data_IF_122378646907
#
_entry.id   IF_122378646907
#
_cell.length_a   1.000
_cell.length_b   1.000
_cell.length_c   1.000
_cell.angle_alpha   90.00
_cell.angle_beta   90.00
_cell.angle_gamma   90.00
#
_symmetry.space_group_name_H-M   'P 1'
#
loop_
_entity.id
_entity.type
_entity.pdbx_description
1 polymer ?
#
# COMPACT_ATOMS: atom_id res chain seq x y z
N UNK A 1 2.54 7.46 -6.21
CA UNK A 1 3.08 7.39 -4.62
C UNK A 1 3.88 8.55 -4.07
N UNK A 2 3.18 9.15 -3.73
CA UNK A 2 4.18 10.71 -2.71
C UNK A 2 4.73 10.30 -1.25
N UNK A 3 6.33 10.44 -1.88
CA UNK A 3 7.03 10.04 -0.26
C UNK A 3 7.91 11.34 0.71
N UNK A 4 7.35 11.63 1.45
CA UNK A 4 7.72 12.60 2.61
C UNK A 4 9.44 12.90 2.23
N UNK A 5 9.73 13.65 1.23
CA UNK A 5 10.79 13.75 1.26
C UNK A 5 11.53 15.04 0.97
N UNK A 6 10.82 16.37 1.92
CA UNK A 6 11.27 17.10 1.37
C UNK A 6 10.95 18.21 2.85
N UNK A 7 10.59 17.52 3.97
CA UNK A 7 10.48 17.83 5.82
C UNK A 7 11.51 17.72 6.28
N UNK A 8 11.65 18.26 8.03
CA UNK A 8 12.94 17.65 8.78
C UNK A 8 13.47 16.30 9.03
N UNK A 9 12.90 15.08 8.01
CA UNK A 9 13.53 13.89 7.92
C UNK A 9 14.59 13.88 6.65
N UNK A 10 14.49 15.14 6.04
CA UNK A 10 15.44 15.09 5.33
C UNK A 10 17.15 15.79 5.90
N UNK A 11 16.59 16.99 6.68
CA UNK A 11 17.94 17.15 7.32
C UNK A 11 18.16 16.70 8.45
N UNK A 12 17.72 15.81 8.79
CA UNK A 12 18.09 14.92 10.03
C UNK A 12 19.03 13.74 9.74
N UNK A 13 18.76 12.94 8.25
CA UNK A 13 19.23 11.97 7.66
C UNK A 13 21.13 13.08 7.20
N UNK A 14 20.83 14.17 6.60
CA UNK A 14 21.85 15.30 6.20
C UNK A 14 22.94 15.45 6.96
N UNK A 15 22.39 15.71 8.82
CA UNK A 15 22.77 16.45 9.39
C UNK A 15 23.60 15.21 10.03
N UNK A 16 22.91 14.15 10.09
CA UNK A 16 23.54 12.21 10.74
C UNK A 16 24.70 12.00 10.01
N UNK A 17 24.72 11.74 8.31
CA UNK A 17 25.39 11.80 7.23
C UNK A 17 26.60 12.68 7.67
N UNK A 18 26.99 13.79 7.64
CA UNK A 18 27.76 14.81 7.88
C UNK A 18 28.51 14.51 9.30
N UNK A 19 28.02 14.06 10.50
CA UNK A 19 28.37 13.36 11.49
C UNK A 19 29.44 12.44 11.26
N UNK A 20 29.03 11.37 10.65
CA UNK A 20 29.40 10.30 10.12
C UNK A 20 30.80 10.49 9.12
N UNK A 21 30.36 10.87 8.11
CA UNK A 21 31.43 11.30 6.58
C UNK A 21 31.48 12.50 6.78
N UNK A 22 31.90 13.04 7.50
CA UNK A 22 32.44 14.76 7.45
C UNK A 22 32.58 15.30 5.77
N UNK A 23 33.86 14.27 5.78
CA UNK A 23 34.43 14.69 4.09
C UNK A 23 34.26 14.29 3.09
N UNK A 24 32.57 14.08 3.08
CA UNK A 24 31.84 13.83 1.40
C UNK A 24 31.74 15.23 1.24
N UNK A 25 32.20 14.97 -0.17
CA UNK A 25 32.22 16.63 -1.60
C UNK A 25 30.58 17.09 -1.24
N UNK A 26 29.78 16.33 -0.97
CA UNK A 26 28.64 17.35 -0.44
C UNK A 26 28.54 18.30 0.15
N UNK A 27 29.03 18.55 1.45
CA UNK A 27 29.30 19.45 2.43
C UNK A 27 30.27 20.31 2.51
N UNK A 28 31.04 20.31 1.21
CA UNK A 28 31.95 21.14 0.85
C UNK A 28 31.02 22.50 0.08
N UNK A 29 30.70 24.12 0.30
CA UNK A 29 29.84 24.83 -0.47
C UNK A 29 30.56 25.11 -1.64
N UNK A 30 32.10 25.15 -1.07
CA UNK A 30 33.20 25.89 -2.35
C UNK A 30 32.90 24.72 -3.66
N UNK A 31 32.36 23.62 -3.25
CA UNK A 31 32.44 22.24 -4.40
C UNK A 31 31.56 22.82 -5.85
N UNK A 32 32.36 23.15 -7.04
CA UNK A 32 31.60 23.52 -7.88
C UNK A 32 31.20 22.37 -9.13
N UNK A 33 32.20 21.00 -9.21
CA UNK A 33 31.84 20.16 -9.57
C UNK A 33 30.58 19.30 -9.79
N UNK A 34 30.70 18.16 -10.90
CA UNK A 34 29.68 17.09 -10.84
C UNK A 34 29.67 16.31 -9.26
N UNK A 35 28.99 16.07 -9.11
CA UNK A 35 28.60 15.26 -7.69
C UNK A 35 29.11 13.66 -8.26
N UNK A 36 29.16 12.77 -7.17
CA UNK A 36 29.10 11.34 -7.84
C UNK A 36 28.46 10.70 -7.72
N UNK A 37 27.71 9.87 -9.23
CA UNK A 37 26.94 9.05 -9.48
C UNK A 37 25.86 8.05 -8.51
N UNK A 38 26.83 7.41 -7.63
CA UNK A 38 27.24 6.41 -7.09
C UNK A 38 26.63 7.37 -5.23
N UNK A 39 25.76 6.58 -4.83
CA UNK A 39 25.21 6.98 -3.33
C UNK A 39 26.27 6.86 -2.58
N UNK A 40 26.34 7.52 -1.82
CA UNK A 40 27.72 7.71 -0.61
C UNK A 40 27.41 6.61 0.47
N UNK A 41 26.32 6.25 0.44
CA UNK A 41 25.58 5.35 1.64
C UNK A 41 24.50 4.31 0.98
N UNK A 42 24.43 2.94 1.62
CA UNK A 42 23.29 1.94 1.35
C UNK A 42 22.08 2.11 1.81
N UNK A 43 21.37 1.17 1.19
CA UNK A 43 19.91 1.33 2.00
C UNK A 43 19.92 0.55 3.55
N UNK A 44 20.82 0.30 3.91
CA UNK A 44 21.03 -0.94 5.18
C UNK A 44 21.38 0.74 6.13
N UNK A 45 22.48 1.76 5.76
CA UNK A 45 22.68 2.76 6.05
C UNK A 45 21.94 3.64 6.24
N UNK A 46 21.41 4.28 5.46
CA UNK A 46 19.87 5.21 5.75
C UNK A 46 19.24 4.37 6.67
N UNK A 47 18.58 3.65 7.03
CA UNK A 47 18.08 2.37 7.79
C UNK A 47 18.29 2.74 9.12
N UNK A 48 19.64 2.75 9.44
CA UNK A 48 20.15 3.27 10.45
C UNK A 48 20.29 4.58 10.84
N UNK A 49 20.65 5.52 9.65
CA UNK A 49 20.80 7.03 10.14
C UNK A 49 19.60 7.81 10.69
N UNK A 50 18.88 7.58 10.07
CA UNK A 50 17.01 7.87 10.21
C UNK A 50 16.56 7.94 11.56
N UNK A 51 16.89 6.78 12.42
CA UNK A 51 16.44 6.76 13.99
C UNK A 51 17.17 7.05 14.87
N UNK A 52 18.40 6.69 14.46
CA UNK A 52 19.82 7.36 14.87
C UNK A 52 19.43 9.04 15.33
N UNK A 53 19.33 9.66 13.82
CA UNK A 53 19.56 10.91 13.55
C UNK A 53 18.03 11.25 15.00
N UNK A 54 16.82 11.05 14.22
CA UNK A 54 15.57 11.35 15.08
C UNK A 54 15.67 11.13 16.70
N UNK A 55 16.66 10.06 16.94
CA UNK A 55 16.99 9.69 18.58
C UNK A 55 17.72 10.99 19.37
N UNK A 56 18.94 10.94 18.67
CA UNK A 56 19.48 12.50 18.89
C UNK A 56 18.81 14.05 18.87
N UNK A 57 18.13 13.87 17.97
CA UNK A 57 17.11 15.00 18.25
C UNK A 57 15.74 15.77 19.11
N UNK A 58 15.60 14.59 19.69
CA UNK A 58 15.25 14.39 21.34
C UNK A 58 15.85 14.51 22.45
N UNK A 59 17.10 14.34 22.60
CA UNK A 59 18.07 14.69 23.15
C UNK A 59 19.10 15.43 23.40
N UNK A 60 19.15 16.33 21.94
CA UNK A 60 20.24 17.33 22.15
C UNK A 60 19.43 18.22 20.96
N UNK A 61 19.41 19.67 21.70
CA UNK A 61 19.33 20.58 20.99
C UNK A 61 19.71 20.95 20.05
N UNK A 62 21.58 20.92 19.99
CA UNK A 62 21.96 21.33 18.83
C UNK A 62 22.16 20.62 17.64
N UNK A 63 21.98 19.34 18.08
CA UNK A 63 21.73 18.38 16.53
C UNK A 63 20.47 18.85 16.16
N UNK A 64 19.27 18.86 16.45
CA UNK A 64 18.01 19.89 16.13
C UNK A 64 18.11 20.68 15.84
N UNK A 65 18.79 21.30 15.95
CA UNK A 65 19.12 23.48 15.26
C UNK A 65 19.75 23.17 13.90
N UNK A 66 20.76 21.95 14.22
CA UNK A 66 21.54 21.76 12.98
C UNK A 66 20.49 20.91 11.81
N UNK A 67 20.21 20.22 12.10
CA UNK A 67 19.01 19.35 11.32
C UNK A 67 17.96 20.22 10.58
N UNK A 68 17.61 20.98 11.09
CA UNK A 68 16.59 22.67 10.93
C UNK A 68 17.02 23.60 10.02
N UNK A 69 18.65 23.87 10.29
CA UNK A 69 19.11 24.32 9.27
C UNK A 69 19.69 23.68 7.92
N UNK A 70 19.74 22.41 7.77
CA UNK A 70 20.30 21.69 7.26
C UNK A 70 18.87 21.64 6.20
N UNK A 71 17.62 21.59 6.64
CA UNK A 71 16.72 21.13 6.17
C UNK A 71 15.95 22.90 5.49
N UNK A 72 16.38 23.63 6.01
CA UNK A 72 16.31 24.82 5.29
C UNK A 72 17.20 25.03 4.08
N UNK A 73 18.56 24.92 4.36
CA UNK A 73 19.20 24.78 3.14
C UNK A 73 19.09 23.84 2.06
N UNK A 74 19.02 22.91 2.07
CA UNK A 74 18.03 21.72 0.98
C UNK A 74 16.91 22.67 0.89
N UNK A 75 15.75 23.10 1.11
CA UNK A 75 14.63 24.06 0.67
C UNK A 75 14.76 25.11 -0.25
N UNK A 76 15.97 25.73 0.26
CA UNK A 76 16.79 26.84 -0.58
C UNK A 76 18.24 26.38 -1.67
N UNK A 77 17.60 24.64 -1.85
CA UNK A 77 18.47 25.04 -3.33
C UNK A 77 20.36 24.58 -3.05
N UNK A 78 20.40 24.59 -2.06
CA UNK A 78 21.94 24.18 -1.56
C UNK A 78 22.30 22.76 -2.78
N UNK A 79 23.23 23.11 -3.61
CA UNK A 79 23.39 22.18 -4.31
C UNK A 79 23.82 20.27 -4.19
N UNK A 80 25.01 20.51 -2.85
CA UNK A 80 25.30 19.35 -2.18
C UNK A 80 24.04 18.60 -1.55
N UNK A 81 23.10 19.49 -1.06
CA UNK A 81 22.11 18.53 -0.14
C UNK A 81 21.16 18.32 -1.14
N UNK A 82 20.93 18.58 -2.40
CA UNK A 82 19.97 18.40 -3.20
C UNK A 82 20.18 17.50 -4.02
N UNK A 83 21.56 17.17 -4.18
CA UNK A 83 22.41 15.98 -4.84
C UNK A 83 22.54 14.83 -3.72
N UNK A 84 22.18 14.85 -2.37
CA UNK A 84 22.37 14.04 -1.50
C UNK A 84 20.79 13.04 -1.66
N UNK A 85 19.72 14.63 -1.53
CA UNK A 85 18.54 14.58 -1.52
C UNK A 85 18.09 13.31 -2.89
N UNK A 86 18.79 13.67 -4.13
CA UNK A 86 18.55 12.88 -5.20
C UNK A 86 19.27 11.28 -4.86
N UNK A 87 20.37 10.95 -4.08
CA UNK A 87 20.96 9.35 -3.55
C UNK A 87 20.14 9.02 -2.77
N UNK A 88 18.99 9.68 -1.72
CA UNK A 88 18.28 9.26 -0.39
C UNK A 88 17.14 8.89 -1.39
N UNK A 89 16.53 9.42 -2.70
CA UNK A 89 15.56 8.92 -2.99
C UNK A 89 15.63 7.76 -3.74
N UNK A 90 16.71 7.89 -4.55
CA UNK A 90 16.94 6.64 -5.61
C UNK A 90 16.99 5.40 -4.97
N UNK A 91 18.01 5.27 -3.90
CA UNK A 91 18.39 4.17 -2.71
C UNK A 91 16.99 3.88 -2.37
N UNK A 92 16.07 4.57 -1.75
CA UNK A 92 14.97 4.19 -0.64
C UNK A 92 13.62 4.11 -1.84
N UNK A 93 13.79 4.15 -3.43
CA UNK A 93 12.77 4.15 -4.45
C UNK A 93 12.88 2.80 -4.67
N UNK A 94 14.14 2.44 -5.02
CA UNK A 94 14.59 1.55 -5.72
C UNK A 94 14.70 0.58 -4.51
N UNK A 95 14.68 0.13 -3.55
CA UNK A 95 14.21 -0.40 -2.45
C UNK A 95 12.84 -1.08 -1.88
N UNK A 96 11.99 -0.03 -2.73
CA UNK A 96 10.54 0.24 -2.53
C UNK A 96 9.97 -0.55 -3.09
N UNK A 97 10.37 -0.33 -4.72
CA UNK A 97 9.92 -0.44 -5.82
C UNK A 97 10.08 -2.63 -5.93
N UNK A 98 11.84 -2.85 -5.68
CA UNK A 98 11.43 -4.35 -5.09
C UNK A 98 10.53 -4.83 -4.11
N UNK A 99 10.54 -4.30 -2.91
CA UNK A 99 9.04 -4.85 -1.96
C UNK A 99 8.14 -4.83 -3.04
N UNK A 100 7.51 -3.87 -3.71
CA UNK A 100 6.48 -3.84 -4.38
C UNK A 100 6.20 -4.82 -5.28
N UNK A 101 7.57 -5.08 -6.15
CA UNK A 101 7.31 -6.12 -6.93
C UNK A 101 7.02 -7.34 -6.70
N UNK A 102 8.10 -7.88 -5.25
CA UNK A 102 7.48 -9.06 -4.61
C UNK A 102 5.60 -9.19 -3.85
N UNK A 103 5.18 -8.09 -3.91
CA UNK A 103 3.73 -7.82 -3.25
C UNK A 103 2.66 -8.17 -4.82
N UNK A 104 4.10 -8.23 -5.95
CA UNK A 104 2.91 -8.08 -7.43
C UNK A 104 2.01 -6.60 -7.32
N UNK A 105 2.85 -4.96 -7.03
CA UNK A 105 1.78 -4.31 -6.82
C UNK A 105 3.18 -3.62 -7.56
N UNK A 106 2.42 -2.66 -8.66
CA UNK A 106 3.04 -1.49 -9.33
C UNK A 106 2.41 -0.36 -9.73
N UNK A 107 3.05 0.42 -9.89
CA UNK A 107 2.83 2.12 -9.93
C UNK A 107 3.04 2.61 -11.52
N UNK A 108 2.42 3.33 -12.06
CA UNK A 108 2.66 3.97 -13.39
C UNK A 108 3.57 5.94 -12.97
N UNK A 109 3.42 6.10 -11.70
CA UNK A 109 3.70 7.25 -11.14
C UNK A 109 4.25 6.79 -9.99
N UNK A 110 5.61 7.52 -9.64
CA UNK A 110 6.41 7.57 -8.46
C UNK A 110 6.41 9.19 -8.32
N UNK A 111 5.87 9.81 -7.49
CA UNK A 111 6.05 11.69 -6.87
C UNK A 111 6.56 11.74 -5.46
N UNK A 112 6.89 12.95 -5.56
CA UNK A 112 6.92 12.90 -4.03
C UNK A 112 6.74 14.28 -3.38
N UNK A 113 6.62 14.71 -2.51
CA UNK A 113 6.14 15.97 -2.22
C UNK A 113 7.08 16.93 -2.42
N UNK A 114 8.49 16.80 -3.08
CA UNK A 114 9.36 18.24 -3.65
C UNK A 114 8.75 18.22 -4.90
N UNK A 115 7.97 17.26 -5.92
CA UNK A 115 7.31 17.58 -7.05
C UNK A 115 6.28 18.25 -6.92
N UNK A 116 5.44 18.48 -5.73
CA UNK A 116 4.50 19.57 -5.68
C UNK A 116 5.27 20.89 -5.50
N UNK A 117 6.01 21.16 -4.98
CA UNK A 117 6.76 22.42 -4.71
C UNK A 117 6.76 23.44 -5.54
N UNK A 118 6.85 23.56 -6.83
CA UNK A 118 6.50 24.33 -7.99
C UNK A 118 5.35 24.94 -7.80
N UNK A 119 3.98 23.83 -7.58
CA UNK A 119 3.27 24.62 -7.27
C UNK A 119 2.86 25.59 -5.99
N UNK A 120 3.25 25.58 -5.18
CA UNK A 120 3.05 26.09 -3.76
C UNK A 120 2.83 27.35 -4.13
N UNK A 121 3.78 28.21 -4.61
CA UNK A 121 3.73 29.58 -4.62
C UNK A 121 2.03 30.43 -5.57
N UNK A 122 2.59 29.65 -6.77
CA UNK A 122 0.99 30.09 -7.38
C UNK A 122 -0.31 29.45 -6.69
N UNK A 123 -0.62 28.67 -6.23
CA UNK A 123 -1.38 28.29 -5.09
C UNK A 123 -1.73 28.97 -3.77
N UNK A 124 -0.70 29.35 -3.65
CA UNK A 124 -0.91 30.74 -2.26
C UNK A 124 -1.16 31.55 -2.81
N UNK A 125 -0.51 32.30 -3.56
CA UNK A 125 -1.13 33.66 -4.49
C UNK A 125 -2.41 33.68 -4.58
N UNK A 126 -2.67 32.69 -5.68
CA UNK A 126 -4.27 32.54 -6.01
C UNK A 126 -5.32 32.90 -5.13
N UNK A 127 -4.55 31.76 -3.32
CA UNK A 127 -5.68 31.78 -2.26
C UNK A 127 -5.90 33.15 -1.82
N UNK A 128 -4.74 33.84 -1.60
CA UNK A 128 -4.73 35.60 -0.92
C UNK A 128 -5.22 36.48 -2.10
N UNK A 129 -5.13 36.47 -3.41
CA UNK A 129 -5.64 37.11 -4.32
C UNK A 129 -7.52 37.00 -4.77
N UNK A 130 -7.60 35.83 -4.15
CA UNK A 130 -9.71 35.57 -4.32
C UNK A 130 -10.09 35.60 -3.22
N UNK A 131 -8.92 35.97 -1.51
CA UNK A 131 -9.53 36.21 -0.31
C UNK A 131 -10.19 35.11 -0.11
N UNK A 132 -9.53 33.87 -0.01
CA UNK A 132 -9.74 32.40 0.50
C UNK A 132 -9.05 32.31 1.65
N UNK A 133 -7.66 33.07 1.91
CA UNK A 133 -6.78 32.82 2.97
C UNK A 133 -6.60 34.00 3.47
N UNK A 134 -6.28 34.33 4.77
CA UNK A 134 -6.32 35.09 5.76
C UNK A 134 -5.23 34.68 6.48
N UNK A 135 -4.66 36.03 7.51
CA UNK A 135 -3.65 35.88 8.59
C UNK A 135 -4.71 35.63 9.99
N UNK A 136 -4.37 34.13 10.42
CA UNK A 136 -4.69 34.21 11.98
C UNK A 136 -3.65 33.67 12.74
N UNK A 137 -3.74 33.86 14.08
CA UNK A 137 -2.10 33.91 14.76
C UNK A 137 -1.33 33.93 14.00
N UNK A 138 -0.99 35.39 13.06
CA UNK A 138 0.26 34.79 12.15
C UNK A 138 0.39 33.67 11.19
N UNK A 139 -0.39 32.36 11.31
CA UNK A 139 -0.19 31.60 9.88
C UNK A 139 -1.53 32.22 8.96
N UNK A 140 -1.08 31.85 7.37
CA UNK A 140 -1.58 31.98 6.59
C UNK A 140 -3.21 30.80 6.82
N UNK A 141 -3.96 30.95 6.94
CA UNK A 141 -5.45 29.83 6.97
C UNK A 141 -6.76 30.34 6.23
N UNK A 142 -7.35 29.04 5.47
CA UNK A 142 -8.34 29.16 4.99
C UNK A 142 -9.29 28.55 6.03
N UNK A 143 -10.31 28.91 6.27
CA UNK A 143 -11.45 28.70 6.92
C UNK A 143 -12.28 27.77 6.07
N UNK A 144 -12.28 25.87 6.53
CA UNK A 144 -13.06 25.06 6.11
C UNK A 144 -14.62 24.70 7.37
N UNK A 145 -14.16 25.14 8.22
CA UNK A 145 -15.65 24.71 8.89
C UNK A 145 -17.44 25.09 8.26
N UNK A 146 -18.14 24.02 7.98
CA UNK A 146 -19.61 23.93 7.31
C UNK A 146 -20.80 24.33 8.34
N UNK A 147 -21.53 24.36 8.29
CA UNK A 147 -22.85 24.94 9.36
C UNK A 147 -23.51 23.43 10.15
N UNK A 148 -22.76 22.36 8.74
CA UNK A 148 -23.57 21.32 9.54
C UNK A 148 -22.59 20.37 10.07
N UNK A 149 -21.38 21.37 10.34
CA UNK A 149 -20.36 20.59 11.61
C UNK A 149 -20.86 20.67 13.03
N UNK A 150 -20.92 19.35 13.97
CA UNK A 150 -21.13 18.85 15.01
C UNK A 150 -20.18 19.29 15.93
N UNK A 151 -18.91 18.99 15.13
CA UNK A 151 -17.33 19.82 15.68
C UNK A 151 -16.90 20.80 15.54
N UNK A 152 -16.06 21.21 16.30
CA UNK A 152 -15.25 22.20 15.79
C UNK A 152 -14.27 21.92 15.08
N UNK A 153 -14.30 22.28 13.36
CA UNK A 153 -13.34 21.59 12.28
C UNK A 153 -11.86 23.24 12.37
N UNK A 154 -10.95 23.01 12.57
CA UNK A 154 -10.17 24.13 12.69
C UNK A 154 -9.60 24.67 11.51
N UNK A 155 -9.13 25.95 11.09
CA UNK A 155 -8.95 26.30 9.81
C UNK A 155 -7.77 25.27 9.00
N UNK A 156 -7.84 25.74 7.81
CA UNK A 156 -6.49 24.55 7.16
C UNK A 156 -5.51 25.53 7.54
N UNK A 157 -4.07 25.69 7.63
CA UNK A 157 -3.15 25.84 7.57
C UNK A 157 -2.29 26.08 6.19
N UNK A 158 -2.25 27.28 5.56
CA UNK A 158 -2.04 26.99 4.63
C UNK A 158 -0.17 27.25 4.43
N UNK A 159 0.47 28.56 5.52
CA UNK A 159 1.50 28.86 5.35
C UNK A 159 2.05 28.89 7.16
N UNK A 160 2.78 28.63 7.67
CA UNK A 160 3.37 28.76 9.25
C UNK A 160 3.42 30.19 9.38
N UNK A 161 3.58 30.93 10.67
CA UNK A 161 3.81 32.46 11.04
C UNK A 161 5.29 32.53 10.40
N UNK A 162 6.30 31.11 10.37
CA UNK A 162 7.78 31.58 9.35
C UNK A 162 7.82 31.75 7.99
N UNK A 163 6.34 31.70 7.66
CA UNK A 163 6.31 31.25 6.15
C UNK A 163 6.59 30.10 5.70
N UNK A 164 6.60 29.31 6.57
CA UNK A 164 7.09 27.44 6.01
C UNK A 164 5.47 27.05 5.26
N UNK A 165 6.38 25.79 4.61
CA UNK A 165 4.89 25.04 4.04
C UNK A 165 4.53 24.04 5.42
N UNK A 166 3.62 23.49 5.14
CA UNK A 166 3.26 22.56 6.10
C UNK A 166 2.48 21.33 4.89
N UNK A 167 2.30 20.15 5.62
CA UNK A 167 1.72 18.69 5.08
C UNK A 167 0.63 19.63 4.29
N UNK A 168 -0.15 20.21 5.08
CA UNK A 168 -1.60 20.44 3.99
C UNK A 168 -1.15 21.47 2.83
N UNK A 169 -0.47 22.03 2.90
CA UNK A 169 0.41 22.96 1.91
C UNK A 169 0.53 22.10 0.90
N UNK A 170 1.94 20.77 1.47
CA UNK A 170 2.02 20.04 0.24
C UNK A 170 0.77 19.15 -0.61
N UNK A 171 0.04 18.76 0.54
CA UNK A 171 -1.29 17.86 -0.15
C UNK A 171 -1.91 19.18 -1.02
N UNK A 172 -2.47 20.09 -0.93
CA UNK A 172 -3.00 21.10 -1.43
C UNK A 172 -2.28 21.06 -2.73
N UNK A 173 -0.71 21.49 -2.77
CA UNK A 173 -0.35 21.89 -4.16
C UNK A 173 -0.21 20.43 -4.77
N UNK A 174 0.38 19.35 -4.33
CA UNK A 174 -0.47 17.57 -4.71
C UNK A 174 -1.63 18.19 -5.47
N UNK A 175 -2.89 17.86 -5.08
CA UNK A 175 -3.91 18.14 -5.77
C UNK A 175 -3.48 19.25 -7.03
N UNK A 176 -3.22 20.41 -6.76
CA UNK A 176 -3.33 21.28 -8.06
C UNK A 176 -2.23 20.52 -9.52
N UNK A 177 -1.27 19.61 -8.69
CA UNK A 177 -0.57 19.39 -9.83
C UNK A 177 -1.29 18.50 -10.46
N UNK A 178 -1.91 17.25 -9.07
CA UNK A 178 -2.71 16.21 -10.38
C UNK A 178 -3.98 16.80 -11.34
N UNK A 179 -4.30 17.67 -10.55
CA UNK A 179 -5.62 18.26 -11.53
C UNK A 179 -5.05 18.64 -13.32
N UNK A 180 -3.83 19.19 -12.77
CA UNK A 180 -2.94 20.29 -13.90
C UNK A 180 -2.68 18.58 -14.65
N UNK A 181 -1.93 17.76 -14.33
CA UNK A 181 -1.28 16.54 -15.44
C UNK A 181 -2.12 15.55 -15.69
N UNK A 182 -3.16 15.32 -14.46
CA UNK A 182 -3.77 14.19 -14.82
C UNK A 182 -5.21 13.99 -15.06
N UNK A 183 -6.20 15.37 -14.87
CA UNK A 183 -7.63 15.50 -14.50
C UNK A 183 -8.51 14.56 -13.97
N UNK A 184 -8.16 13.90 -12.77
CA UNK A 184 -8.45 12.26 -12.17
C UNK A 184 -10.25 12.87 -12.09
N UNK A 185 -10.88 11.55 -12.33
CA UNK A 185 -12.05 11.63 -11.65
C UNK A 185 -12.35 11.40 -10.39
N UNK A 186 -11.46 10.33 -9.57
CA UNK A 186 -11.05 10.51 -8.36
C UNK A 186 -9.85 10.06 -7.74
N UNK A 187 -9.17 11.29 -6.58
CA UNK A 187 -8.70 10.44 -6.10
C UNK A 187 -8.56 10.15 -4.51
N UNK A 188 -7.79 9.19 -4.32
CA UNK A 188 -7.82 8.21 -3.20
C UNK A 188 -6.49 8.03 -2.58
N UNK A 189 -6.23 8.83 -1.34
CA UNK A 189 -5.55 9.04 -0.46
C UNK A 189 -6.14 7.71 1.09
N UNK A 190 -4.67 6.73 0.86
CA UNK A 190 -4.68 6.04 1.48
C UNK A 190 -3.56 6.60 3.26
N UNK A 191 -4.22 6.65 4.02
CA UNK A 191 -3.23 6.97 4.90
C UNK A 191 -3.95 6.36 6.39
N UNK A 192 -2.92 6.54 7.37
CA UNK A 192 -3.56 6.50 9.09
C UNK A 192 -4.90 6.98 9.03
N UNK A 193 -5.64 6.27 9.81
CA UNK A 193 -7.17 6.74 10.16
C UNK A 193 -7.12 8.22 11.05
N UNK A 194 -5.69 8.18 11.88
CA UNK A 194 -5.53 9.27 12.76
C UNK A 194 -5.49 10.53 12.30
N UNK A 195 -4.82 10.59 10.40
CA UNK A 195 -4.91 11.64 9.78
C UNK A 195 -6.45 12.06 9.18
N UNK A 196 -7.57 11.69 9.74
CA UNK A 196 -9.03 12.07 9.60
C UNK A 196 -9.26 13.31 9.06
N UNK A 197 -9.07 14.23 10.11
CA UNK A 197 -8.80 15.39 10.50
C UNK A 197 -8.40 16.43 9.60
N UNK A 198 -7.35 16.25 9.19
CA UNK A 198 -5.92 16.44 8.02
C UNK A 198 -7.01 16.48 6.62
N UNK A 199 -7.34 15.09 5.96
CA UNK A 199 -8.00 15.27 4.79
C UNK A 199 -9.28 15.73 5.04
N UNK A 200 -9.57 16.14 5.95
CA UNK A 200 -11.34 16.53 5.60
C UNK A 200 -10.86 18.43 5.95
N UNK A 201 -9.92 18.72 6.00
CA UNK A 201 -9.08 20.08 6.37
C UNK A 201 -9.05 20.59 5.03
N UNK A 202 -8.23 19.37 4.00
CA UNK A 202 -7.68 19.61 2.90
C UNK A 202 -8.38 20.06 2.09
N UNK A 203 -9.40 18.46 2.23
CA UNK A 203 -10.36 18.28 0.70
C UNK A 203 -11.65 19.63 0.95
N UNK A 204 -11.94 19.79 1.70
CA UNK A 204 -12.94 21.37 2.34
C UNK A 204 -11.75 22.32 1.68
N UNK A 205 -10.93 22.54 1.90
CA UNK A 205 -9.72 23.51 1.34
C UNK A 205 -9.61 24.10 -0.29
N UNK A 206 -9.56 22.24 -0.73
CA UNK A 206 -9.10 22.00 -2.15
C UNK A 206 -10.26 22.58 -2.33
N UNK A 207 -12.02 22.08 -2.37
CA UNK A 207 -13.20 22.49 -3.32
C UNK A 207 -13.22 24.31 -3.19
N UNK A 208 -13.43 24.71 -1.56
CA UNK A 208 -13.58 25.83 -1.29
C UNK A 208 -12.80 26.85 -2.37
N UNK A 209 -11.61 26.56 -2.63
CA UNK A 209 -10.47 27.57 -3.32
C UNK A 209 -10.36 27.03 -4.76
N UNK A 210 -11.56 25.71 -5.15
CA UNK A 210 -11.46 26.07 -6.51
C UNK A 210 -10.66 24.70 -7.31
N UNK A 211 -9.56 24.80 -6.22
CA UNK A 211 -8.40 23.50 -6.79
C UNK A 211 -8.69 22.52 -7.39
N UNK A 212 -9.94 21.85 -6.92
CA UNK A 212 -10.55 20.26 -7.24
C UNK A 212 -12.01 20.84 -7.49
N UNK A 213 -12.37 19.94 -9.03
CA UNK A 213 -13.78 20.76 -8.91
C UNK A 213 -15.06 19.59 -8.47
N UNK A 214 -16.35 19.83 -8.62
CA UNK A 214 -16.86 18.85 -7.66
C UNK A 214 -17.25 17.75 -8.28
N UNK A 215 -16.83 17.87 -9.95
CA UNK A 215 -16.67 16.69 -10.00
C UNK A 215 -16.15 15.12 -10.01
N UNK A 216 -15.00 15.97 -9.42
CA UNK A 216 -13.76 14.87 -9.00
C UNK A 216 -13.41 14.41 -7.66
N UNK A 217 -14.30 13.10 -7.63
CA UNK A 217 -14.48 12.97 -5.91
C UNK A 217 -12.90 12.65 -4.95
N UNK A 218 -13.30 13.03 -4.35
CA UNK A 218 -11.67 12.98 -2.85
C UNK A 218 -12.38 12.03 -2.02
N UNK A 219 -11.70 11.34 -1.92
CA UNK A 219 -11.54 9.55 -0.87
C UNK A 219 -10.36 9.61 0.25
N UNK A 220 -10.59 9.48 1.57
CA UNK A 220 -9.47 9.56 2.33
C UNK A 220 -10.10 7.62 2.69
N UNK A 221 -9.26 6.57 2.68
CA UNK A 221 -9.33 5.36 3.05
C UNK A 221 -8.28 5.12 4.37
N UNK A 222 -8.99 5.88 5.49
CA UNK A 222 -8.13 5.40 6.74
C UNK A 222 -7.55 4.38 6.97
N UNK A 223 -6.91 3.27 7.46
CA UNK A 223 -6.23 2.17 7.71
C UNK A 223 -6.22 1.95 9.16
N UNK A 224 -6.39 0.74 9.90
CA UNK A 224 -5.73 0.59 10.92
C UNK A 224 -5.03 0.21 11.69
N UNK A 225 -4.25 -0.55 12.34
CA UNK A 225 -2.54 -1.12 12.41
C UNK A 225 -2.41 -2.57 12.71
N UNK A 226 -1.87 -2.98 11.47
CA UNK A 226 -1.18 -4.65 11.80
C UNK A 226 -0.51 -4.95 13.37
N UNK A 227 -1.39 -5.34 14.40
CA UNK A 227 -1.01 -5.84 15.44
C UNK A 227 -0.24 -7.41 15.68
N UNK A 228 0.57 -7.61 16.41
CA UNK A 228 0.92 -8.67 16.60
C UNK A 228 -0.02 -9.66 17.47
N UNK A 229 0.47 -10.73 17.54
CA UNK A 229 -0.40 -11.64 18.78
C UNK A 229 -0.69 -11.14 20.29
N UNK A 230 0.48 -10.26 20.36
CA UNK A 230 -0.08 -9.66 22.02
C UNK A 230 -0.46 -8.28 21.23
N UNK A 231 -1.32 -8.00 20.77
CA UNK A 231 -1.83 -6.77 20.15
C UNK A 231 -1.52 -5.62 20.30
N UNK A 232 -0.17 -5.41 20.36
CA UNK A 232 0.68 -3.95 19.94
C UNK A 232 1.14 -4.32 18.73
N UNK A 233 1.19 -3.06 18.28
CA UNK A 233 2.30 -3.15 16.62
C UNK A 233 3.47 -3.99 16.60
N UNK A 234 3.00 -4.69 15.03
CA UNK A 234 3.95 -6.03 14.95
C UNK A 234 5.15 -5.37 14.97
N UNK A 235 5.97 -6.17 15.48
CA UNK A 235 8.03 -5.67 16.24
C UNK A 235 8.34 -7.41 15.28
N UNK A 236 9.46 -6.79 15.37
CA UNK A 236 10.63 -8.09 15.29
C UNK A 236 10.95 -8.66 16.37
N UNK A 237 11.37 -9.87 16.53
CA UNK A 237 11.81 -10.12 18.09
C UNK A 237 12.66 -9.83 18.84
N UNK A 238 13.42 -8.86 18.15
CA UNK A 238 14.80 -8.24 19.07
C UNK A 238 14.01 -6.55 19.36
N UNK A 239 12.26 -6.74 18.99
CA UNK A 239 11.67 -5.50 19.54
C UNK A 239 11.87 -4.04 18.79
N UNK A 240 12.17 -3.94 17.66
CA UNK A 240 12.66 -3.10 16.30
C UNK A 240 11.21 -3.00 15.60
N UNK A 241 10.73 -2.25 14.56
CA UNK A 241 9.74 -1.95 13.45
C UNK A 241 9.97 -3.38 12.88
N UNK A 242 8.62 -4.35 12.50
CA UNK A 242 8.80 -5.17 11.34
C UNK A 242 9.19 -4.37 10.08
N UNK A 243 10.30 -5.08 9.35
CA UNK A 243 10.17 -4.52 7.93
C UNK A 243 9.19 -5.46 7.01
N UNK A 244 8.87 -4.75 5.71
CA UNK A 244 8.13 -5.53 5.17
C UNK A 244 9.18 -6.74 4.42
N UNK A 245 10.41 -6.41 3.99
CA UNK A 245 11.17 -7.31 3.51
C UNK A 245 11.02 -8.64 4.34
N UNK A 246 11.31 -8.41 5.87
CA UNK A 246 11.81 -9.65 6.84
C UNK A 246 10.34 -10.47 6.88
N UNK A 247 9.22 -9.39 6.87
CA UNK A 247 8.00 -10.37 7.10
C UNK A 247 7.63 -11.44 5.97
N UNK A 248 7.93 -10.14 4.29
CA UNK A 248 7.91 -11.63 3.34
C UNK A 248 8.59 -12.62 3.31
N UNK A 249 10.20 -12.66 3.96
CA UNK A 249 10.35 -13.31 4.01
C UNK A 249 10.53 -14.74 5.19
N UNK A 250 9.80 -14.44 5.96
CA UNK A 250 9.41 -15.01 7.21
C UNK A 250 8.79 -16.41 6.74
N UNK A 251 7.26 -15.50 5.75
CA UNK A 251 6.52 -16.08 4.99
C UNK A 251 7.12 -17.01 4.44
N UNK A 252 7.46 -16.53 3.00
CA UNK A 252 8.11 -17.48 1.98
C UNK A 252 8.91 -18.82 3.02
N UNK A 253 9.70 -18.50 3.86
CA UNK A 253 10.50 -19.32 4.67
C UNK A 253 9.56 -20.35 5.44
N UNK A 254 8.59 -19.88 5.84
CA UNK A 254 7.25 -20.56 6.42
C UNK A 254 6.53 -21.61 5.56
N UNK A 255 6.13 -20.93 4.16
CA UNK A 255 5.67 -22.08 3.11
C UNK A 255 6.44 -22.98 2.69
N UNK A 256 7.54 -22.53 2.59
CA UNK A 256 8.32 -23.60 1.73
C UNK A 256 9.16 -24.64 2.96
N UNK A 257 9.14 -24.48 4.26
CA UNK A 257 8.64 -25.70 4.96
C UNK A 257 8.07 -26.64 5.40
N UNK A 258 6.29 -26.16 5.05
CA UNK A 258 5.09 -27.04 4.95
C UNK A 258 5.57 -27.76 3.66
N UNK A 259 6.02 -27.03 2.86
CA UNK A 259 5.76 -27.61 1.39
C UNK A 259 6.67 -29.51 1.81
N UNK A 260 7.74 -28.89 2.37
CA UNK A 260 9.29 -30.11 1.99
C UNK A 260 8.55 -30.94 3.27
N UNK A 261 7.49 -30.31 4.34
CA UNK A 261 7.20 -31.39 5.35
C UNK A 261 5.64 -32.32 4.72
N UNK A 262 5.41 -31.69 4.07
CA UNK A 262 4.20 -32.55 2.97
C UNK A 262 4.76 -33.28 1.77
N UNK A 263 6.07 -33.09 1.37
CA UNK A 263 6.80 -33.92 0.09
C UNK A 263 7.23 -35.33 1.27
N UNK A 264 7.50 -35.10 2.76
CA UNK A 264 7.97 -36.13 3.00
C UNK A 264 7.24 -36.99 3.41
N UNK A 265 6.05 -36.53 3.84
CA UNK A 265 4.97 -37.55 3.98
C UNK A 265 4.07 -38.18 3.05
N UNK A 266 4.53 -37.49 1.60
CA UNK A 266 3.77 -38.63 0.84
C UNK A 266 5.15 -38.66 -0.35
N UNK A 267 5.21 -39.99 0.00
CA UNK A 267 6.65 -40.64 -0.68
C UNK A 267 6.25 -40.62 -2.30
N UNK A 268 5.07 -39.80 -2.63
CA UNK A 268 4.99 -39.98 -4.45
C UNK A 268 5.08 -38.55 -5.02
N UNK A 269 5.55 -37.53 -4.19
CA UNK A 269 5.38 -36.26 -4.91
C UNK A 269 7.01 -35.65 -4.63
N UNK A 270 7.10 -35.84 -5.96
CA UNK A 270 9.24 -35.36 -6.11
C UNK A 270 8.91 -34.03 -7.10
N UNK A 271 8.89 -33.22 -6.05
CA UNK A 271 8.71 -31.38 -6.34
C UNK A 271 10.16 -31.22 -6.47
N UNK A 272 10.45 -30.77 -7.50
CA UNK A 272 11.93 -30.15 -7.51
C UNK A 272 12.03 -29.17 -6.38
N UNK A 273 13.21 -28.49 -6.27
CA UNK A 273 13.59 -27.51 -5.00
C UNK A 273 13.32 -26.35 -5.75
N UNK A 274 13.76 -25.97 -7.09
CA UNK A 274 13.25 -24.72 -7.91
C UNK A 274 11.64 -24.74 -8.03
N UNK A 275 10.63 -25.70 -8.39
CA UNK A 275 9.23 -25.75 -7.98
C UNK A 275 9.42 -25.48 -6.41
N UNK A 276 9.46 -26.20 -6.21
CA UNK A 276 8.74 -25.64 -4.26
C UNK A 276 9.07 -24.37 -3.83
N UNK A 277 10.23 -24.31 -4.53
CA UNK A 277 10.48 -22.53 -4.35
C UNK A 277 9.21 -21.45 -4.61
N UNK A 278 8.70 -21.77 -5.47
CA UNK A 278 8.24 -20.85 -7.06
C UNK A 278 7.00 -20.97 -5.68
N UNK A 279 6.67 -22.55 -5.86
CA UNK A 279 5.29 -23.00 -5.27
C UNK A 279 5.06 -21.97 -4.03
N UNK A 280 6.15 -22.13 -3.17
CA UNK A 280 5.83 -21.36 -1.41
C UNK A 280 6.14 -19.76 -1.90
N UNK A 281 7.12 -19.29 -2.27
CA UNK A 281 6.42 -17.70 -2.77
C UNK A 281 5.13 -17.31 -3.21
N UNK A 282 4.75 -18.02 -4.27
CA UNK A 282 2.95 -18.18 -4.54
C UNK A 282 1.99 -18.16 -3.84
N UNK A 283 1.99 -19.08 -2.99
CA UNK A 283 1.54 -19.56 -1.60
C UNK A 283 1.74 -18.16 -0.86
N UNK A 284 2.89 -17.85 -0.21
CA UNK A 284 3.50 -16.93 0.84
C UNK A 284 2.21 -15.29 0.31
N UNK A 285 2.72 -15.33 -0.91
CA UNK A 285 1.94 -13.73 -1.92
C UNK A 285 0.40 -13.88 -1.43
N UNK A 286 -0.03 -14.94 -1.48
CA UNK A 286 -1.43 -15.22 -1.68
C UNK A 286 -1.96 -15.02 -0.13
N UNK A 287 -1.37 -15.71 0.92
CA UNK A 287 -1.32 -15.44 2.38
C UNK A 287 -1.43 -14.19 2.83
N UNK A 288 -0.21 -13.59 2.28
CA UNK A 288 -0.43 -12.11 2.69
C UNK A 288 -0.97 -10.94 2.02
N UNK A 289 -1.53 -10.90 0.70
CA UNK A 289 -2.21 -10.12 0.26
C UNK A 289 -3.88 -10.59 0.46
N UNK A 290 -4.06 -11.86 0.52
CA UNK A 290 -5.60 -12.16 1.33
C UNK A 290 -5.58 -12.02 2.48
N UNK A 291 -4.65 -12.16 3.63
CA UNK A 291 -4.67 -11.86 4.56
C UNK A 291 -5.26 -10.69 5.17
N UNK A 292 -3.78 -9.80 4.74
CA UNK A 292 -4.62 -7.89 4.70
C UNK A 292 -6.11 -7.55 3.91
N UNK A 293 -5.93 -7.80 2.87
CA UNK A 293 -7.25 -7.45 2.37
C UNK A 293 -8.41 -7.57 2.58
N UNK A 294 -8.49 -8.96 3.23
CA UNK A 294 -10.25 -9.63 3.74
C UNK A 294 -10.22 -8.65 5.25
N UNK A 295 -9.41 -7.68 6.20
CA UNK A 295 -9.86 -7.42 7.20
C UNK A 295 -10.44 -5.83 6.39
N UNK A 296 -11.57 -4.92 6.87
CA UNK A 296 -11.92 -3.92 6.72
C UNK A 296 -10.82 -3.12 7.03
N UNK A 297 -10.62 -1.77 6.33
CA UNK A 297 -9.05 -1.33 5.93
C UNK A 297 -9.25 -0.11 7.40
N UNK A 298 -10.49 0.26 7.73
CA UNK A 298 -10.24 1.25 9.17
C UNK A 298 -10.00 0.53 10.32
N UNK A 299 -9.88 -0.82 10.56
CA UNK A 299 -9.78 -1.52 11.86
C UNK A 299 -8.38 -2.34 11.82
N UNK A 300 -7.96 -2.15 13.39
CA UNK A 300 -6.74 -2.68 13.66
C UNK A 300 -7.14 -4.41 13.35
N UNK A 301 -5.99 -4.96 12.98
CA UNK A 301 -6.14 -6.42 13.14
C UNK A 301 -4.99 -6.89 13.49
N UNK A 302 -4.53 -8.57 14.20
CA UNK A 302 -3.90 -9.26 14.07
C UNK A 302 -3.14 -9.87 13.46
N UNK A 303 -2.04 -9.82 13.33
CA UNK A 303 -1.18 -10.68 11.84
C UNK A 303 -0.61 -11.82 12.63
N UNK A 304 -0.83 -13.04 12.20
CA UNK A 304 -0.54 -14.24 12.27
C UNK A 304 -0.30 -15.38 11.35
N UNK A 305 1.12 -15.42 11.50
CA UNK A 305 1.72 -16.31 10.57
C UNK A 305 1.11 -17.36 10.03
N UNK A 306 0.66 -18.39 11.04
CA UNK A 306 0.14 -19.88 11.18
C UNK A 306 -1.09 -19.71 10.84
N UNK A 307 -1.57 -18.68 10.97
CA UNK A 307 -3.20 -18.55 10.66
C UNK A 307 -3.36 -18.18 8.92
N UNK A 308 -2.74 -17.35 8.74
CA UNK A 308 -2.38 -16.51 7.34
C UNK A 308 -1.84 -17.78 6.64
N UNK A 309 -1.11 -18.41 6.66
CA UNK A 309 -0.16 -19.70 6.00
C UNK A 309 -1.03 -20.71 6.14
N UNK A 310 -2.31 -20.68 6.68
CA UNK A 310 -3.16 -22.07 6.77
C UNK A 310 -3.68 -22.51 6.14
N UNK A 311 -3.94 -23.75 5.11
CA UNK A 311 -4.49 -24.32 4.10
C UNK A 311 -6.21 -24.63 4.26
N UNK A 312 -6.82 -24.12 5.69
CA UNK A 312 -8.33 -23.85 6.05
C UNK A 312 -8.68 -22.93 6.56
N UNK A 313 -9.85 -22.54 6.72
CA UNK A 313 -10.60 -21.38 6.88
C UNK A 313 -10.49 -20.47 5.76
N UNK A 314 -10.50 -19.24 6.43
CA UNK A 314 -10.87 -17.71 5.61
C UNK A 314 -9.29 -17.13 5.37
N UNK A 315 -8.43 -17.95 4.26
CA UNK A 315 -6.88 -18.12 4.01
C UNK A 315 -6.57 -17.46 2.62
N UNK A 316 -6.19 -16.92 2.17
CA UNK A 316 -4.96 -17.31 0.84
C UNK A 316 -4.64 -18.45 0.09
N UNK A 317 -4.09 -19.18 1.23
CA UNK A 317 -4.08 -20.77 0.72
C UNK A 317 -4.74 -21.61 0.43
N UNK A 318 -6.00 -21.31 1.41
CA UNK A 318 -7.45 -22.32 1.36
C UNK A 318 -8.37 -21.54 -0.24
N UNK A 319 -7.70 -20.63 -0.84
CA UNK A 319 -8.71 -19.98 -2.09
C UNK A 319 -7.59 -20.87 -2.70
N UNK A 320 -6.58 -20.72 -2.83
CA UNK A 320 -5.21 -21.19 -4.28
C UNK A 320 -5.95 -22.76 -4.32
N UNK A 321 -6.06 -23.86 -3.41
CA UNK A 321 -6.18 -24.61 -3.32
C UNK A 321 -7.43 -25.01 -3.74
N UNK A 322 -8.43 -24.05 -3.40
CA UNK A 322 -9.77 -24.75 -4.49
C UNK A 322 -9.90 -24.02 -5.73
N UNK A 323 -8.90 -23.19 -6.28
CA UNK A 323 -8.65 -22.52 -7.84
C UNK A 323 -7.74 -24.20 -8.09
N UNK A 324 -6.84 -24.62 -7.39
CA UNK A 324 -6.31 -25.89 -7.83
C UNK A 324 -6.99 -27.15 -8.11
N UNK A 325 -7.94 -27.22 -7.18
CA UNK A 325 -9.15 -28.42 -7.18
C UNK A 325 -10.02 -27.79 -8.93
N UNK A 326 -10.20 -26.75 -9.21
CA UNK A 326 -11.11 -26.50 -9.96
C UNK A 326 -10.44 -26.79 -11.26
N UNK A 327 -9.10 -26.28 -11.47
CA UNK A 327 -8.11 -26.51 -12.40
C UNK A 327 -8.24 -28.22 -12.60
N UNK A 328 -7.31 -28.82 -11.42
CA UNK A 328 -7.40 -30.37 -12.33
C UNK A 328 -8.42 -31.01 -12.63
N UNK A 329 -9.77 -30.51 -11.81
CA UNK A 329 -10.98 -31.18 -12.22
C UNK A 329 -11.31 -30.95 -13.89
N UNK A 330 -10.65 -29.65 -14.39
CA UNK A 330 -11.46 -29.30 -16.11
C UNK A 330 -9.76 -29.65 -16.73
N UNK A 331 -8.38 -30.25 -15.74
CA UNK A 331 -7.87 -30.59 -16.80
C UNK A 331 -7.60 -32.15 -17.17
N UNK A 332 -8.13 -32.99 -16.40
CA UNK A 332 -9.02 -34.19 -16.30
C UNK A 332 -9.94 -34.27 -17.53
N UNK A 333 -11.25 -33.70 -17.38
CA UNK A 333 -11.99 -33.16 -18.37
C UNK A 333 -10.93 -33.55 -19.83
N UNK A 334 -10.31 -32.64 -20.42
CA UNK A 334 -9.72 -32.53 -21.00
C UNK A 334 -8.87 -33.27 -21.44
N UNK A 335 -8.16 -33.78 -20.38
CA UNK A 335 -7.15 -35.08 -20.69
C UNK A 335 -8.24 -36.69 -21.62
N UNK A 336 -9.53 -36.28 -21.31
CA UNK A 336 -10.64 -37.63 -21.82
C UNK A 336 -11.21 -37.15 -23.24
N UNK A 337 -10.63 -35.98 -23.49
CA UNK A 337 -11.36 -35.06 -24.95
C UNK A 337 -12.45 -34.71 -24.67
N UNK A 338 -12.61 -34.19 -23.52
CA UNK A 338 -13.54 -33.15 -24.10
C UNK A 338 -13.61 -31.18 -23.77
N UNK A 339 -14.04 -30.78 -24.50
CA UNK A 339 -14.14 -29.55 -24.78
C UNK A 339 -14.60 -28.29 -24.01
N UNK A 340 -13.67 -27.74 -23.44
CA UNK A 340 -14.73 -26.90 -22.28
C UNK A 340 -14.68 -25.31 -23.17
N UNK A 341 -14.47 -25.19 -24.22
CA UNK A 341 -14.71 -24.32 -24.75
C UNK A 341 -16.41 -24.40 -25.19
N UNK A 342 -16.67 -25.21 -25.32
CA UNK A 342 -17.82 -25.71 -25.81
C UNK A 342 -19.48 -26.14 -24.48
N UNK A 343 -18.75 -25.77 -23.36
CA UNK A 343 -19.76 -25.77 -22.48
C UNK A 343 -19.92 -24.45 -21.95
N UNK A 344 -19.44 -22.99 -22.63
CA UNK A 344 -20.16 -21.92 -22.53
C UNK A 344 -21.29 -21.76 -22.32
N UNK A 345 -22.22 -22.61 -23.27
CA UNK A 345 -23.54 -22.06 -23.15
C UNK A 345 -24.47 -23.35 -22.42
N UNK A 346 -23.86 -23.99 -22.14
CA UNK A 346 -24.36 -25.14 -21.29
C UNK A 346 -24.81 -24.96 -20.57
N UNK A 347 -25.32 -24.17 -19.70
CA UNK A 347 -25.80 -24.14 -18.60
C UNK A 347 -26.98 -24.98 -17.99
N UNK A 348 -26.94 -26.05 -17.61
CA UNK A 348 -28.42 -26.88 -17.13
C UNK A 348 -28.92 -25.94 -16.07
N UNK A 349 -30.06 -26.34 -15.51
CA UNK A 349 -30.96 -26.04 -14.05
C UNK A 349 -30.49 -26.53 -12.95
N UNK A 350 -30.24 -26.56 -12.08
CA UNK A 350 -29.45 -27.01 -11.15
C UNK A 350 -30.49 -28.05 -10.69
N UNK A 351 -29.65 -29.69 -9.92
CA UNK A 351 -30.98 -30.53 -9.84
C UNK A 351 -30.63 -31.19 -8.46
N UNK A 352 -30.03 -29.96 -7.58
CA UNK A 352 -29.69 -30.70 -6.17
C UNK A 352 -29.21 -29.06 -5.68
N UNK A 353 -29.41 -28.77 -4.04
CA UNK A 353 -29.16 -27.96 -3.31
C UNK A 353 -27.83 -27.36 -3.28
N UNK A 354 -26.58 -28.05 -3.54
CA UNK A 354 -25.36 -28.00 -3.89
C UNK A 354 -25.03 -26.86 -5.11
N UNK A 355 -25.72 -27.43 -6.36
CA UNK A 355 -25.56 -26.72 -7.62
C UNK A 355 -26.10 -25.38 -7.56
N UNK A 356 -27.41 -25.83 -6.93
CA UNK A 356 -28.24 -24.00 -6.52
C UNK A 356 -27.65 -23.42 -5.85
N UNK A 357 -27.27 -23.72 -4.53
CA UNK A 357 -26.35 -22.60 -3.99
C UNK A 357 -25.06 -21.89 -4.75
N UNK A 358 -24.11 -22.69 -5.28
CA UNK A 358 -22.97 -22.33 -6.50
C UNK A 358 -23.21 -21.46 -7.45
N UNK A 359 -24.03 -21.73 -7.85
CA UNK A 359 -24.98 -20.79 -9.17
C UNK A 359 -25.60 -19.44 -8.67
N UNK A 360 -26.25 -19.34 -7.54
CA UNK A 360 -26.87 -18.51 -6.56
C UNK A 360 -25.31 -17.63 -6.19
N UNK A 361 -24.52 -17.80 -5.69
CA UNK A 361 -22.84 -17.15 -5.05
C UNK A 361 -22.64 -16.87 -6.16
N UNK A 362 -22.46 -17.38 -7.78
CA UNK A 362 -22.12 -16.72 -8.70
C UNK A 362 -22.52 -15.17 -9.35
N UNK A 363 -23.80 -16.09 -9.36
CA UNK A 363 -24.50 -14.78 -9.43
C UNK A 363 -24.34 -13.00 -9.21
N UNK A 364 -24.02 -13.29 -7.55
CA UNK A 364 -23.70 -12.18 -7.08
C UNK A 364 -22.65 -11.43 -7.34
N UNK A 365 -21.82 -11.86 -8.26
CA UNK A 365 -20.58 -11.54 -8.83
C UNK A 365 -20.45 -9.92 -8.91
N UNK A 366 -21.46 -9.30 -9.82
CA UNK A 366 -21.32 -7.80 -10.44
C UNK A 366 -21.78 -7.16 -8.76
N UNK A 367 -22.91 -7.12 -8.83
CA UNK A 367 -23.43 -6.66 -7.29
C UNK A 367 -22.39 -6.79 -6.47
N UNK A 368 -21.23 -7.61 -5.98
CA UNK A 368 -20.48 -7.29 -4.95
C UNK A 368 -19.14 -6.37 -5.13
N UNK A 369 -18.90 -6.64 -6.81
CA UNK A 369 -17.85 -5.57 -7.26
C UNK A 369 -18.18 -3.95 -7.49
N UNK A 370 -19.28 -3.87 -7.51
CA UNK A 370 -20.04 -2.89 -7.62
C UNK A 370 -19.97 -2.17 -6.27
N UNK A 371 -20.97 -2.65 -5.38
CA UNK A 371 -20.45 -2.55 -3.93
C UNK A 371 -18.94 -1.90 -3.68
N UNK A 372 -18.51 -2.75 -3.44
CA UNK A 372 -16.54 -3.02 -3.20
C UNK A 372 -16.35 -1.36 -4.02
N UNK A 373 -16.46 -1.40 -5.20
CA UNK A 373 -15.96 -0.39 -5.62
C UNK A 373 -16.65 1.08 -4.96
N UNK A 374 -17.79 1.02 -4.93
CA UNK A 374 -18.76 2.37 -4.32
C UNK A 374 -17.69 2.66 -2.84
N UNK A 375 -17.80 1.69 -2.24
CA UNK A 375 -17.53 1.67 -1.09
C UNK A 375 -15.81 1.72 -0.53
N UNK A 376 -15.06 1.53 -1.76
CA UNK A 376 -13.35 1.32 -1.65
C UNK A 376 -13.12 0.15 -0.88
N UNK A 377 -13.62 -0.97 -0.79
CA UNK A 377 -13.88 -2.16 0.27
C UNK A 377 -13.21 -3.37 -0.21
N UNK A 378 -12.04 -3.87 -0.56
CA UNK A 378 -11.31 -5.12 -0.80
C UNK A 378 -12.04 -6.33 -0.40
N UNK A 379 -11.96 -5.66 1.09
CA UNK A 379 -12.72 -6.96 2.10
C UNK A 379 -13.68 -7.43 1.88
N UNK A 380 -15.08 -7.21 0.79
CA UNK A 380 -16.35 -7.71 0.70
C UNK A 380 -16.35 -8.41 -0.92
N UNK A 381 -14.96 -8.18 -1.83
CA UNK A 381 -14.09 -9.22 -2.43
C UNK A 381 -13.68 -10.20 -1.80
N UNK A 382 -13.39 -10.03 -0.70
CA UNK A 382 -12.02 -11.35 -0.38
C UNK A 382 -13.33 -12.25 0.35
N UNK A 383 -14.77 -11.61 1.36
CA UNK A 383 -15.93 -12.20 1.58
C UNK A 383 -16.50 -13.20 0.73
N UNK A 384 -16.55 -12.60 -0.77
CA UNK A 384 -17.19 -13.09 -1.20
C UNK A 384 -16.30 -14.08 -2.04
N UNK A 385 -15.21 -13.92 -2.18
CA UNK A 385 -14.54 -15.39 -2.60
C UNK A 385 -14.33 -16.44 -1.65
N UNK A 386 -14.16 -16.15 -0.50
CA UNK A 386 -14.23 -17.20 0.76
C UNK A 386 -15.39 -18.12 -0.10
N UNK A 387 -16.89 -17.12 0.71
CA UNK A 387 -18.34 -18.17 0.42
C UNK A 387 -18.18 -18.78 -0.52
N UNK A 388 -17.77 -18.22 -2.23
CA UNK A 388 -18.20 -18.68 -2.91
C UNK A 388 -16.95 -20.41 -3.12
N UNK A 389 -15.92 -20.06 -2.53
CA UNK A 389 -15.01 -21.28 -2.24
C UNK A 389 -15.17 -22.52 -1.79
N UNK A 390 -16.46 -21.58 -0.62
CA UNK A 390 -17.10 -22.65 0.23
C UNK A 390 -17.93 -23.50 -0.61
N UNK A 391 -19.00 -22.73 -1.10
CA UNK A 391 -20.20 -23.15 -2.11
C UNK A 391 -19.60 -24.40 -2.89
N UNK A 392 -18.84 -24.38 -4.04
CA UNK A 392 -17.47 -24.63 -4.71
C UNK A 392 -16.92 -26.00 -4.10
N UNK A 393 -16.45 -25.75 -2.95
CA UNK A 393 -16.20 -27.11 -1.78
C UNK A 393 -17.19 -27.99 -1.24
N UNK A 394 -18.44 -27.45 -0.75
CA UNK A 394 -19.78 -28.32 -0.43
C UNK A 394 -19.89 -29.01 -1.40
N UNK A 395 -20.24 -28.15 -3.10
CA UNK A 395 -20.80 -28.61 -4.29
C UNK A 395 -19.67 -30.04 -4.57
N UNK A 396 -18.16 -29.93 -4.15
CA UNK A 396 -17.92 -30.50 -4.70
C UNK A 396 -17.73 -32.38 -3.89
N UNK A 397 -17.70 -31.95 -2.75
CA UNK A 397 -17.88 -32.98 -1.88
C UNK A 397 -19.49 -33.78 -1.80
N UNK A 398 -20.32 -33.08 -2.19
CA UNK A 398 -21.74 -33.64 -2.12
C UNK A 398 -22.42 -34.08 -3.49
N UNK A 399 -20.97 -33.86 -4.29
CA UNK A 399 -21.74 -34.13 -5.84
C UNK A 399 -20.51 -34.94 -6.38
N UNK A 400 -21.02 -36.54 -6.96
CA UNK A 400 -19.86 -36.85 -7.86
C UNK A 400 -19.72 -36.55 -9.11
N UNK A 401 -19.01 -35.83 -9.61
CA UNK A 401 -18.42 -35.41 -11.09
C UNK A 401 -18.11 -35.95 -11.87
N UNK A 402 -18.89 -36.59 -12.31
CA UNK A 402 -18.87 -38.14 -13.32
C UNK A 402 -18.07 -37.48 -14.63
N UNK A 403 -16.93 -37.33 -14.79
CA UNK A 403 -15.95 -37.49 -15.85
C UNK A 403 -15.94 -38.07 -16.51
N UNK A 404 -17.08 -39.46 -16.49
CA UNK A 404 -17.04 -40.12 -17.54
C UNK A 404 -18.72 -40.70 -18.59
N UNK A 405 -19.35 -39.44 -18.59
CA UNK A 405 -20.46 -38.81 -19.88
C UNK A 405 -20.08 -38.67 -20.86
N UNK A 406 -18.92 -39.56 -21.91
CA UNK A 406 -19.71 -39.52 -23.23
C UNK A 406 -19.76 -40.88 -23.38
N UNK A 407 -20.73 -40.86 -24.08
CA UNK A 407 -21.90 -41.88 -25.44
C UNK A 407 -23.08 -42.06 -23.93
N UNK A 408 -24.27 -42.30 -23.87
CA UNK A 408 -25.14 -42.93 -23.76
C UNK A 408 -24.98 -44.68 -24.24
N UNK A 409 -24.80 -45.64 -23.41
CA UNK A 409 -24.71 -46.81 -23.71
C UNK A 409 -25.79 -47.11 -24.42
N UNK A 410 -25.68 -47.09 -25.68
CA UNK A 410 -26.76 -48.13 -26.34
C UNK A 410 -27.29 -49.46 -25.99
N UNK A 411 -28.42 -49.59 -25.57
CA UNK A 411 -29.34 -50.94 -25.57
C UNK A 411 -29.65 -51.35 -26.64
#
# INVERSE_FOLDING_TARGET
RDSGDWGLQMGLIITELRERKPDLVYFDESYTGEYPKEAPFTISELEDIYPTASGKSKSDESFKEAALLATKELQGGRRGYQALLSHIMNVSVTDLKRNYENLNVHFELWKGESDAQPYVPGMVEMMKEKGFAHMSDGALVVDVKEDTDTKEIPPCIILKSDGASLYSTTDLATLVMRMKENNPDRVIYLADARQSMHFIQVFRCARKTGIVPDTTELVHIGFGTMNGKDGKPFKTRDGGVMRLEYLLKEIDDEMLNKIKENQKEKENLNIDEAEAKQTAKTVALAAVKYGDLSNQASKDYIFDIDRFTSFEGNTGPYILYTIVRIKSILSKYEAKGGDISALKDAIMPAVNAGQKNLMLSLAKFNATIESAYEESAPHKICAYIYELANAFNGFYHDTKICLLYTSPSPR
#
